data_IF_337164840694
#
_entry.id   IF_337164840694
#
_cell.length_a   1.000
_cell.length_b   1.000
_cell.length_c   1.000
_cell.angle_alpha   90.00
_cell.angle_beta   90.00
_cell.angle_gamma   90.00
#
_symmetry.space_group_name_H-M   'P 1'
#
loop_
_entity.id
_entity.type
_entity.pdbx_description
1 polymer ?
#
# COMPACT_ATOMS: atom_id res chain seq x y z
N UNK A 1 -26.84 -4.15 -23.10
CA UNK A 1 -25.98 -2.71 -23.03
C UNK A 1 -26.61 -1.26 -22.41
N UNK A 2 -27.75 -1.71 -22.10
CA UNK A 2 -28.25 -0.24 -21.36
C UNK A 2 -28.46 -0.19 -20.29
N UNK A 3 -27.33 -0.87 -19.36
CA UNK A 3 -26.99 -0.37 -17.82
C UNK A 3 -25.49 0.37 -18.44
N UNK A 4 -24.95 0.56 -18.76
CA UNK A 4 -23.69 1.04 -19.07
C UNK A 4 -23.94 2.62 -19.65
N UNK A 5 -25.52 2.96 -20.11
CA UNK A 5 -25.63 4.64 -20.24
C UNK A 5 -25.91 5.16 -18.72
N UNK A 6 -26.59 4.95 -17.90
CA UNK A 6 -26.78 5.19 -16.66
C UNK A 6 -25.97 5.94 -15.70
N UNK A 7 -24.82 4.89 -16.03
CA UNK A 7 -23.42 5.14 -15.02
C UNK A 7 -22.40 6.40 -15.46
N UNK A 8 -23.20 6.97 -16.51
CA UNK A 8 -22.17 7.99 -17.54
C UNK A 8 -22.24 9.42 -16.36
N UNK A 9 -23.96 9.28 -16.16
CA UNK A 9 -24.06 10.70 -15.28
C UNK A 9 -23.30 10.52 -14.03
N UNK A 10 -23.19 9.21 -13.54
CA UNK A 10 -22.59 9.23 -12.12
C UNK A 10 -21.04 9.25 -11.98
N UNK A 11 -20.16 9.01 -13.63
CA UNK A 11 -18.65 8.77 -13.36
C UNK A 11 -18.15 9.28 -12.16
N UNK A 12 -18.51 11.03 -11.91
CA UNK A 12 -17.57 11.93 -11.68
C UNK A 12 -17.86 11.01 -10.00
N UNK A 13 -19.10 10.84 -9.27
CA UNK A 13 -19.07 10.53 -8.29
C UNK A 13 -18.39 9.51 -8.05
N UNK A 14 -18.25 8.17 -8.96
CA UNK A 14 -17.68 7.19 -9.03
C UNK A 14 -16.11 7.49 -8.31
N UNK A 15 -15.84 8.36 -9.48
CA UNK A 15 -14.53 9.02 -9.86
C UNK A 15 -13.97 9.63 -7.70
N UNK A 16 -14.71 10.49 -7.50
CA UNK A 16 -14.75 10.95 -6.24
C UNK A 16 -14.85 9.33 -5.13
N UNK A 17 -15.52 7.96 -5.37
CA UNK A 17 -15.33 7.19 -4.40
C UNK A 17 -13.75 6.15 -4.87
N UNK A 18 -13.55 6.68 -5.72
CA UNK A 18 -12.18 5.71 -6.42
C UNK A 18 -10.95 6.19 -5.55
N UNK A 19 -11.07 7.26 -6.18
CA UNK A 19 -10.08 8.64 -5.29
C UNK A 19 -9.86 8.44 -3.80
N UNK A 20 -11.39 8.07 -2.92
CA UNK A 20 -11.25 8.38 -1.50
C UNK A 20 -10.40 6.88 -1.34
N UNK A 21 -11.08 5.91 -2.24
CA UNK A 21 -10.76 4.80 -1.85
C UNK A 21 -9.14 4.49 -1.79
N UNK A 22 -8.54 5.02 -2.78
CA UNK A 22 -7.10 5.45 -2.78
C UNK A 22 -6.34 6.04 -1.88
N UNK A 23 -7.15 7.10 -1.55
CA UNK A 23 -6.40 7.93 0.36
C UNK A 23 -6.53 6.90 1.22
N UNK A 24 -7.36 6.38 1.44
CA UNK A 24 -7.59 5.15 2.86
C UNK A 24 -6.37 4.62 2.69
N UNK A 25 -6.01 4.08 1.11
CA UNK A 25 -5.00 3.19 1.52
C UNK A 25 -3.33 3.83 1.39
N UNK A 26 -3.09 5.08 0.78
CA UNK A 26 -2.05 6.17 1.06
C UNK A 26 -2.15 6.39 2.90
N UNK A 27 -3.45 6.93 2.91
CA UNK A 27 -3.15 7.33 4.53
C UNK A 27 -2.55 6.57 5.31
N UNK A 28 -3.14 4.73 5.42
CA UNK A 28 -2.84 3.42 6.09
C UNK A 28 -1.27 3.31 6.01
N UNK A 29 -0.43 4.10 4.72
CA UNK A 29 0.74 3.82 4.42
C UNK A 29 1.33 4.43 5.25
N UNK A 30 1.08 5.69 5.21
CA UNK A 30 2.22 7.18 5.88
C UNK A 30 1.72 7.46 7.18
N UNK A 31 0.57 7.52 7.82
CA UNK A 31 0.04 7.92 9.23
C UNK A 31 0.86 7.09 10.40
N UNK A 32 0.92 5.83 9.66
CA UNK A 32 1.46 5.18 11.14
C UNK A 32 2.93 5.22 11.29
N UNK A 33 3.75 6.11 10.69
CA UNK A 33 5.33 6.74 10.64
C UNK A 33 5.32 7.99 12.05
N UNK A 34 4.14 8.44 12.05
CA UNK A 34 4.26 9.17 12.81
C UNK A 34 4.07 8.77 14.67
N UNK A 35 3.28 7.56 14.40
CA UNK A 35 2.94 6.93 15.85
C UNK A 35 3.91 6.05 15.81
N UNK A 36 5.23 5.81 15.27
CA UNK A 36 6.02 4.79 15.65
C UNK A 36 6.62 5.32 17.47
N UNK A 37 7.01 6.08 17.37
CA UNK A 37 7.88 6.73 18.53
C UNK A 37 7.06 5.90 19.94
N UNK A 38 5.56 6.43 19.79
CA UNK A 38 4.86 6.08 20.87
C UNK A 38 4.50 4.66 20.83
N UNK A 39 3.99 4.17 19.67
CA UNK A 39 3.98 2.47 19.54
C UNK A 39 4.89 1.67 19.84
N UNK A 40 6.19 2.52 20.14
CA UNK A 40 7.57 1.51 20.57
C UNK A 40 7.65 1.72 22.23
N UNK A 41 6.81 2.63 22.55
CA UNK A 41 6.69 3.13 24.30
C UNK A 41 5.65 1.96 24.76
N UNK A 42 4.42 2.40 24.23
CA UNK A 42 3.39 1.91 24.80
C UNK A 42 3.27 0.40 24.73
N UNK A 43 3.85 -0.22 22.99
CA UNK A 43 3.85 -1.67 23.12
C UNK A 43 5.52 -2.46 23.62
N UNK A 44 6.24 -2.25 24.43
CA UNK A 44 7.33 -2.05 24.39
C UNK A 44 8.00 -2.68 23.17
N UNK A 45 7.92 -2.03 22.06
CA UNK A 45 8.46 -2.38 20.61
C UNK A 45 9.82 -2.28 20.56
N UNK A 46 10.57 -3.49 19.78
CA UNK A 46 11.86 -3.14 19.64
C UNK A 46 12.10 -2.21 17.86
N UNK A 47 13.17 -2.29 18.03
CA UNK A 47 13.54 -1.65 16.48
C UNK A 47 13.35 -2.75 15.41
N UNK A 48 13.19 -3.80 15.56
CA UNK A 48 12.91 -4.97 14.64
C UNK A 48 11.44 -5.05 14.54
N UNK A 49 11.20 -5.06 15.35
CA UNK A 49 9.27 -4.49 15.68
C UNK A 49 8.71 -3.37 15.15
N UNK A 50 9.40 -2.40 15.25
CA UNK A 50 9.07 -0.76 14.47
C UNK A 50 8.71 -1.15 13.02
N UNK A 51 10.21 -1.59 12.30
CA UNK A 51 10.33 -2.08 10.64
C UNK A 51 9.10 -2.84 10.56
N UNK A 52 8.99 -3.91 11.18
CA UNK A 52 7.65 -4.64 11.00
C UNK A 52 6.69 -3.85 10.78
N UNK A 53 6.48 -3.44 11.92
CA UNK A 53 4.55 -2.86 11.71
C UNK A 53 4.91 -1.63 10.34
N UNK A 54 5.70 -0.84 10.36
CA UNK A 54 5.88 -0.64 9.03
C UNK A 54 5.82 -1.49 7.19
N UNK A 55 6.53 -2.07 7.41
CA UNK A 55 7.04 -3.30 6.01
C UNK A 55 5.85 -3.89 6.01
N UNK A 56 5.29 -4.72 6.87
CA UNK A 56 4.49 -5.91 6.86
C UNK A 56 2.95 -5.53 5.87
N UNK A 57 2.71 -4.04 6.16
CA UNK A 57 1.84 -3.92 5.15
C UNK A 57 2.05 -3.30 3.83
N UNK A 58 3.65 -3.13 3.76
CA UNK A 58 3.57 -3.00 2.32
C UNK A 58 4.36 -4.35 1.17
N UNK A 59 5.02 -5.00 2.69
CA UNK A 59 5.68 -6.27 1.69
C UNK A 59 4.31 -7.31 1.08
N UNK A 60 2.74 -7.03 2.33
CA UNK A 60 1.72 -7.98 1.44
C UNK A 60 1.24 -7.39 0.59
N UNK A 61 1.23 -5.59 0.37
CA UNK A 61 0.80 -5.07 -0.75
C UNK A 61 1.67 -5.10 -1.90
N UNK A 62 2.47 -5.08 -1.76
CA UNK A 62 3.07 -5.24 -2.84
C UNK A 62 3.57 -6.47 -3.34
N UNK A 63 3.88 -7.60 -2.69
CA UNK A 63 3.78 -8.86 -2.77
C UNK A 63 2.47 -9.56 -3.79
N UNK A 64 1.48 -8.93 -3.18
CA UNK A 64 -0.02 -9.58 -3.92
C UNK A 64 -0.47 -8.31 -4.80
N UNK A 65 0.19 -7.41 -5.02
CA UNK A 65 -0.85 -6.48 -5.88
C UNK A 65 -1.02 -7.15 -6.95
N UNK A 66 -0.18 -8.18 -8.07
CA UNK A 66 -0.78 -8.25 -9.21
C UNK A 66 -1.78 -9.66 -9.32
N UNK A 67 -1.89 -10.60 -8.48
CA UNK A 67 -2.56 -11.63 -7.97
C UNK A 67 -4.15 -10.81 -7.95
N UNK A 68 -3.87 -9.82 -6.92
CA UNK A 68 -5.42 -9.26 -5.84
C UNK A 68 -5.77 -8.53 -7.21
N UNK A 69 -4.82 -8.01 -8.23
CA UNK A 69 -5.55 -7.38 -9.31
C UNK A 69 -6.37 -8.00 -10.34
N UNK A 70 -5.48 -9.25 -10.59
CA UNK A 70 -5.85 -10.07 -11.59
C UNK A 70 -7.49 -11.03 -11.10
N UNK A 71 -7.27 -11.74 -9.54
CA UNK A 71 -8.28 -12.00 -9.01
C UNK A 71 -9.89 -11.07 -9.10
N UNK A 72 -9.40 -9.57 -9.10
CA UNK A 72 -10.20 -8.70 -9.14
C UNK A 72 -11.43 -8.51 -10.49
N UNK A 73 -10.09 -8.75 -11.53
CA UNK A 73 -10.61 -8.82 -13.17
C UNK A 73 -11.63 -9.99 -13.62
N UNK A 74 -11.31 -10.92 -12.67
CA UNK A 74 -11.80 -12.34 -12.96
C UNK A 74 -13.29 -12.38 -11.99
N UNK A 75 -12.85 -11.94 -11.01
CA UNK A 75 -14.47 -12.28 -10.15
C UNK A 75 -15.19 -10.61 -10.09
N UNK A 76 -14.84 -9.93 -10.34
CA UNK A 76 -15.35 -8.79 -10.34
C UNK A 76 -15.02 -8.02 -9.85
N UNK A 77 -14.75 -6.25 -10.56
CA UNK A 77 -14.06 -5.10 -9.90
C UNK A 77 -14.36 -4.74 -8.48
N UNK A 78 -15.75 -4.36 -8.72
CA UNK A 78 -16.52 -4.13 -7.99
C UNK A 78 -16.59 -4.80 -6.50
N UNK A 79 -16.59 -5.97 -6.84
CA UNK A 79 -16.74 -7.11 -5.53
C UNK A 79 -15.29 -7.14 -5.15
N UNK A 80 -14.10 -6.91 -5.75
CA UNK A 80 -12.90 -6.87 -5.31
C UNK A 80 -12.78 -5.65 -4.06
N UNK A 81 -13.13 -4.59 -4.74
CA UNK A 81 -13.09 -3.25 -4.17
C UNK A 81 -13.82 -3.42 -2.90
N UNK A 82 -14.74 -4.06 -2.56
CA UNK A 82 -15.49 -4.22 -1.18
C UNK A 82 -15.12 -5.49 -0.27
N UNK A 83 -14.40 -6.37 -1.08
CA UNK A 83 -13.68 -7.01 -0.10
C UNK A 83 -12.71 -6.43 0.56
N UNK A 84 -11.96 -5.56 -0.47
CA UNK A 84 -10.85 -4.60 -0.02
C UNK A 84 -11.30 -3.80 0.82
N UNK A 85 -11.84 -3.52 1.11
CA UNK A 85 -12.51 -2.19 2.24
C UNK A 85 -13.05 -3.25 3.38
N UNK A 86 -13.39 -4.31 3.21
CA UNK A 86 -13.49 -4.65 4.28
C UNK A 86 -12.44 -5.57 5.25
N UNK A 87 -11.99 -6.42 4.37
CA UNK A 87 -10.84 -6.42 5.17
C UNK A 87 -9.40 -5.12 5.81
N UNK A 88 -9.84 -4.17 5.42
CA UNK A 88 -8.81 -2.66 5.62
C UNK A 88 -9.72 -2.37 6.67
N UNK A 89 -11.47 -2.57 7.52
CA UNK A 89 -12.05 -1.22 7.95
C UNK A 89 -11.72 -2.99 9.53
N UNK A 90 -12.09 -4.41 9.08
CA UNK A 90 -11.72 -4.88 10.13
C UNK A 90 -10.58 -5.57 10.72
N UNK A 91 -9.46 -5.24 9.87
CA UNK A 91 -7.90 -5.43 10.55
C UNK A 91 -7.82 -4.29 11.36
N UNK A 92 -8.14 -2.77 10.80
CA UNK A 92 -8.29 -1.82 11.23
C UNK A 92 -8.84 -1.61 12.53
N UNK A 93 -10.07 -2.18 12.83
CA UNK A 93 -10.60 -2.21 13.73
C UNK A 93 -10.20 -3.06 15.17
N UNK A 94 -9.94 -4.41 14.29
CA UNK A 94 -9.31 -5.34 14.89
C UNK A 94 -7.99 -4.89 15.53
N UNK A 95 -7.12 -4.23 15.18
CA UNK A 95 -6.11 -3.26 15.53
C UNK A 95 -5.79 -2.86 16.61
N UNK A 96 -7.41 -1.67 16.63
CA UNK A 96 -7.59 -0.61 17.26
C UNK A 96 -7.80 -1.20 18.68
N UNK A 97 -9.12 -2.33 18.52
CA UNK A 97 -9.90 -2.85 19.74
C UNK A 97 -9.21 -3.89 20.54
N UNK A 98 -8.51 -4.84 19.83
CA UNK A 98 -7.65 -6.09 20.50
C UNK A 98 -6.19 -6.36 20.31
N UNK A 99 -5.61 -5.16 19.77
CA UNK A 99 -3.97 -5.39 19.75
C UNK A 99 -3.41 -4.69 20.91
N UNK A 100 -2.56 -6.12 21.66
CA UNK A 100 -1.99 -5.62 22.78
C UNK A 100 -0.66 -5.56 22.87
N UNK A 101 0.24 -5.97 22.01
CA UNK A 101 1.67 -6.73 21.57
C UNK A 101 1.57 -5.66 20.17
N UNK A 102 3.00 -5.62 19.72
CA UNK A 102 3.86 -5.30 18.53
C UNK A 102 3.31 -6.37 17.41
N UNK A 103 3.40 -7.43 17.74
CA UNK A 103 3.50 -8.78 17.09
C UNK A 103 1.70 -8.98 16.82
N UNK A 104 0.98 -8.52 17.18
CA UNK A 104 -0.28 -8.73 16.75
C UNK A 104 -0.48 -7.56 15.68
N UNK A 105 0.04 -6.16 16.37
CA UNK A 105 -0.12 -4.92 15.68
C UNK A 105 0.61 -5.32 13.64
N UNK A 106 1.46 -6.03 14.15
CA UNK A 106 1.93 -6.71 12.52
C UNK A 106 1.11 -7.13 11.87
N UNK A 107 0.43 -8.47 11.85
CA UNK A 107 -0.37 -9.21 11.57
C UNK A 107 -1.62 -8.40 11.06
N UNK A 108 -2.11 -7.34 12.03
CA UNK A 108 -3.39 -6.48 11.52
C UNK A 108 -2.69 -5.61 10.16
N UNK A 109 -1.26 -5.25 10.28
CA UNK A 109 -0.55 -4.44 8.98
C UNK A 109 -0.54 -5.04 7.97
N UNK A 110 0.11 -6.78 7.86
CA UNK A 110 -0.41 -7.84 7.00
C UNK A 110 -1.69 -8.04 6.43
N UNK A 111 -2.81 -7.79 7.10
CA UNK A 111 -4.18 -8.22 6.25
C UNK A 111 -4.63 -6.66 5.97
N UNK A 112 -4.21 -5.46 6.53
CA UNK A 112 -4.20 -4.39 5.94
C UNK A 112 -3.88 -4.11 4.26
N UNK A 113 -2.60 -4.52 4.32
CA UNK A 113 -1.93 -4.81 3.36
C UNK A 113 -2.73 -5.77 2.03
N UNK A 114 -2.97 -6.50 2.53
CA UNK A 114 -4.08 -7.58 1.86
C UNK A 114 -5.31 -6.84 1.03
N UNK A 115 -5.75 -6.42 1.78
CA UNK A 115 -7.29 -5.38 1.54
C UNK A 115 -6.84 -4.24 0.41
N UNK A 116 -5.45 -3.63 1.10
CA UNK A 116 -5.00 -2.24 0.12
C UNK A 116 -4.54 -3.08 -1.75
N UNK A 117 -4.22 -4.32 -1.37
CA UNK A 117 -3.35 -4.76 -2.69
C UNK A 117 -4.89 -5.25 -3.32
N UNK A 118 -6.44 -5.66 -3.17
CA UNK A 118 -7.27 -5.38 -3.54
C UNK A 118 -8.28 -4.24 -3.82
N UNK A 119 -7.84 -3.57 -3.25
CA UNK A 119 -8.37 -2.07 -3.52
C UNK A 119 -7.77 -0.99 -4.63
N UNK A 120 -6.59 -1.20 -4.40
CA UNK A 120 -5.68 -0.44 -5.72
C UNK A 120 -6.05 -0.44 -6.73
N UNK A 121 -5.52 -2.03 -7.47
CA UNK A 121 -5.84 -2.07 -9.03
C UNK A 121 -7.51 -2.08 -9.27
N UNK A 122 -8.53 -2.13 -8.25
CA UNK A 122 -10.10 -2.32 -8.67
C UNK A 122 -10.30 -0.95 -8.76
N UNK A 123 -9.84 0.00 -8.52
CA UNK A 123 -10.48 1.67 -8.11
C UNK A 123 -9.91 2.06 -10.05
N UNK A 124 -8.59 1.86 -9.75
CA UNK A 124 -7.99 2.57 -11.18
C UNK A 124 -8.75 1.11 -12.26
N UNK A 125 -9.33 0.12 -12.68
CA UNK A 125 -9.63 -0.88 -13.06
C UNK A 125 -10.90 0.30 -13.80
N UNK A 126 -12.19 -0.13 -12.51
CA UNK A 126 -13.25 1.32 -12.23
C UNK A 126 -13.09 2.32 -13.24
N UNK A 127 -12.13 2.67 -12.82
CA UNK A 127 -11.92 4.36 -13.93
C UNK A 127 -12.00 4.36 -15.44
N UNK A 128 -11.00 3.23 -15.33
CA UNK A 128 -10.81 3.26 -17.14
C UNK A 128 -11.91 2.91 -17.86
N UNK A 129 -13.21 1.55 -17.01
CA UNK A 129 -14.59 1.18 -17.65
C UNK A 129 -15.25 2.56 -17.70
N UNK A 130 -15.20 2.93 -16.43
CA UNK A 130 -16.39 4.29 -16.59
C UNK A 130 -16.44 5.65 -17.45
N UNK A 131 -15.35 5.62 -17.68
CA UNK A 131 -14.69 7.19 -18.43
C UNK A 131 -14.77 6.51 -19.99
N UNK A 132 -15.07 7.51 -20.81
CA UNK A 132 -14.52 7.50 -22.54
C UNK A 132 -13.41 7.70 -22.57
N UNK A 133 -12.92 7.33 -23.59
CA UNK A 133 -11.41 6.95 -24.06
C UNK A 133 -11.05 8.54 -23.91
N UNK A 134 -11.50 10.00 -24.28
CA UNK A 134 -11.56 10.99 -24.58
C UNK A 134 -10.75 11.64 -23.25
N UNK A 135 -11.96 10.81 -22.04
CA UNK A 135 -11.81 11.62 -20.79
C UNK A 135 -10.89 10.45 -19.50
N UNK A 136 -10.30 9.62 -20.02
CA UNK A 136 -9.68 8.59 -19.27
C UNK A 136 -8.38 9.15 -18.83
N UNK A 137 -7.84 9.85 -19.68
CA UNK A 137 -6.41 10.78 -18.84
C UNK A 137 -6.74 11.73 -17.58
N UNK A 138 -7.57 12.39 -18.27
CA UNK A 138 -8.09 13.65 -16.78
C UNK A 138 -8.51 13.02 -16.17
N UNK A 139 -9.59 11.55 -16.06
CA UNK A 139 -10.01 10.95 -14.76
C UNK A 139 -9.16 10.24 -13.83
N UNK A 140 -7.64 9.58 -14.84
CA UNK A 140 -6.78 9.18 -14.03
C UNK A 140 -5.46 10.06 -13.64
N UNK A 141 -5.58 11.05 -14.24
CA UNK A 141 -4.67 12.35 -13.72
C UNK A 141 -5.18 12.61 -12.32
N UNK A 142 -6.53 12.59 -12.06
CA UNK A 142 -6.90 13.20 -10.84
C UNK A 142 -7.19 11.94 -9.78
N UNK A 143 -7.05 10.70 -10.26
CA UNK A 143 -7.03 9.56 -9.34
C UNK A 143 -5.56 9.67 -8.31
N UNK A 144 -4.64 9.95 -9.64
CA UNK A 144 -3.38 9.73 -9.04
C UNK A 144 -2.82 11.07 -8.06
N UNK A 145 -3.46 12.31 -8.71
CA UNK A 145 -3.44 13.43 -8.15
C UNK A 145 -3.68 13.15 -6.36
N UNK A 146 -5.15 12.47 -6.29
CA UNK A 146 -5.20 12.10 -4.85
C UNK A 146 -4.53 10.91 -4.13
N UNK A 147 -3.76 10.12 -4.73
CA UNK A 147 -2.84 9.36 -4.06
C UNK A 147 -1.55 10.93 -3.64
N UNK A 148 -1.30 11.12 -4.07
CA UNK A 148 -0.14 12.01 -3.96
C UNK A 148 -0.49 13.00 -2.77
N UNK A 149 -1.55 13.58 -2.63
CA UNK A 149 -1.94 13.89 -1.67
C UNK A 149 -2.19 13.88 -0.49
N UNK A 150 -3.01 12.28 -0.35
CA UNK A 150 -2.90 11.13 0.51
C UNK A 150 -1.98 11.20 1.37
N UNK A 151 -0.62 11.34 0.95
CA UNK A 151 0.21 10.96 2.12
C UNK A 151 0.64 12.52 3.00
N UNK A 152 0.54 13.55 2.42
CA UNK A 152 1.06 14.73 3.14
C UNK A 152 -0.58 14.99 4.27
N UNK A 153 -1.48 14.30 4.07
CA UNK A 153 -2.87 14.59 4.97
C UNK A 153 -2.42 13.64 5.40
N UNK A 154 -2.07 12.46 5.39
CA UNK A 154 -1.95 11.17 6.53
C UNK A 154 -1.12 11.45 7.34
N UNK A 155 0.17 12.47 7.19
CA UNK A 155 1.27 12.79 8.37
C UNK A 155 0.01 14.16 9.24
N UNK A 156 -0.12 14.82 8.54
CA UNK A 156 -0.56 15.62 9.48
C UNK A 156 -1.76 15.18 10.15
N UNK A 157 -3.23 14.52 9.64
CA UNK A 157 -3.80 13.83 10.73
C UNK A 157 -3.46 12.71 11.55
N UNK A 158 -2.15 11.80 11.44
CA UNK A 158 -1.83 11.02 12.64
C UNK A 158 -1.02 11.97 13.17
N UNK A 159 -0.17 13.04 13.07
CA UNK A 159 0.54 14.04 14.03
C UNK A 159 -0.97 14.34 14.76
N UNK A 160 -2.27 14.98 14.61
CA UNK A 160 -2.84 15.79 15.12
C UNK A 160 -3.82 14.45 15.54
N UNK A 161 -3.83 12.83 15.31
CA UNK A 161 -4.21 12.20 16.13
C UNK A 161 -3.38 11.40 17.63
N UNK A 162 -2.00 12.00 17.18
CA UNK A 162 -0.72 11.32 18.31
C UNK A 162 -0.93 12.30 19.20
N UNK A 163 -0.70 13.22 18.81
CA UNK A 163 -0.76 14.63 19.58
C UNK A 163 -1.75 14.56 20.90
N UNK A 164 -3.36 13.85 20.45
CA UNK A 164 -4.59 14.22 21.30
C UNK A 164 -4.93 13.21 21.37
N UNK A 165 -5.07 11.98 21.24
CA UNK A 165 -5.68 10.54 20.99
C UNK A 165 -4.37 9.40 21.28
N UNK A 166 -5.19 8.27 21.44
CA UNK A 166 -3.90 7.03 21.85
C UNK A 166 -3.84 6.50 19.91
N UNK A 167 -2.39 5.60 19.82
CA UNK A 167 -2.12 5.00 19.14
C UNK A 167 -3.46 4.32 18.10
N UNK A 168 -4.28 3.98 18.52
CA UNK A 168 -5.36 3.19 18.56
C UNK A 168 -6.21 3.78 17.01
N UNK A 169 -6.69 5.44 17.77
CA UNK A 169 -7.20 5.83 17.31
C UNK A 169 -6.70 5.86 15.25
N UNK A 170 -5.48 6.13 15.12
CA UNK A 170 -4.97 6.15 14.26
C UNK A 170 -5.82 4.82 13.24
N UNK A 171 -5.55 3.92 13.53
CA UNK A 171 -6.29 2.92 12.73
C UNK A 171 -8.27 3.35 12.58
N UNK A 172 -8.72 3.55 13.90
CA UNK A 172 -10.03 3.70 13.74
C UNK A 172 -10.43 4.91 12.62
N UNK A 173 -9.56 6.22 12.69
CA UNK A 173 -9.93 7.17 11.51
C UNK A 173 -9.90 7.10 10.26
N UNK A 174 -9.91 5.48 9.93
CA UNK A 174 -10.48 5.33 8.22
C UNK A 174 -11.54 4.05 8.15
N UNK A 175 -12.07 3.79 9.32
CA UNK A 175 -13.31 3.27 9.10
C UNK A 175 -14.22 3.93 8.74
N UNK A 176 -14.69 5.04 9.39
CA UNK A 176 -15.97 5.95 8.95
C UNK A 176 -15.53 5.91 7.48
N UNK A 177 -14.24 6.56 7.02
CA UNK A 177 -14.60 6.78 5.72
C UNK A 177 -14.51 5.57 4.76
N UNK A 178 -14.14 4.28 5.15
CA UNK A 178 -14.41 3.00 4.69
C UNK A 178 -16.07 2.63 4.32
N UNK A 179 -16.55 3.06 5.48
CA UNK A 179 -18.23 2.42 5.81
C UNK A 179 -18.90 3.71 4.72
N UNK A 180 -18.04 4.78 4.50
CA UNK A 180 -18.75 5.89 3.57
C UNK A 180 -18.21 5.11 1.93
N UNK A 181 -17.36 4.48 1.48
CA UNK A 181 -17.23 4.60 0.58
C UNK A 181 -17.41 3.11 -0.44
N UNK A 182 -17.61 1.87 0.75
CA UNK A 182 -18.77 0.64 0.90
C UNK A 182 -19.80 0.56 0.73
N UNK A 183 -20.53 2.27 1.58
CA UNK A 183 -22.28 1.90 0.97
C UNK A 183 -22.48 2.99 0.08
N UNK A 184 -21.37 3.76 -0.58
CA UNK A 184 -21.80 4.43 -2.15
C UNK A 184 -20.80 3.85 -2.98
N UNK A 185 -20.11 3.46 -2.52
CA UNK A 185 -19.68 2.68 -3.73
C UNK A 185 -20.37 1.09 -4.14
N UNK A 186 -21.19 0.50 -3.10
CA UNK A 186 -22.51 -0.28 -3.27
C UNK A 186 -23.41 0.44 -4.21
N UNK A 187 -23.40 1.21 -3.82
CA UNK A 187 -24.94 1.94 -4.94
C UNK A 187 -24.54 2.44 -6.50
N UNK A 188 -23.41 2.97 -6.74
CA UNK A 188 -23.25 3.55 -7.90
C UNK A 188 -22.17 2.95 -8.69
N UNK A 189 -21.12 2.06 -8.29
CA UNK A 189 -20.01 1.23 -9.41
C UNK A 189 -20.79 0.04 -9.48
N UNK A 190 -20.56 0.17 -11.27
CA UNK A 190 -20.93 -0.99 -11.61
C UNK A 190 -20.30 -2.18 -11.59
N UNK A 191 -20.66 -3.20 -11.52
CA UNK A 191 -20.34 -4.31 -11.77
C UNK A 191 -19.67 -4.91 -12.70
N UNK A 192 -18.35 -4.84 -13.00
CA UNK A 192 -17.52 -5.25 -14.60
C UNK A 192 -16.78 -6.11 -14.19
N UNK A 193 -16.32 -7.19 -14.96
CA UNK A 193 -15.15 -8.08 -15.25
C UNK A 193 -14.95 -8.47 -16.33
N UNK A 194 -13.88 -8.95 -16.35
CA UNK A 194 -13.11 -9.17 -18.12
C UNK A 194 -14.11 -10.40 -18.23
N UNK A 195 -13.93 -10.25 -19.28
CA UNK A 195 -14.66 -11.67 -20.22
C UNK A 195 -14.05 -12.53 -20.69
N UNK A 196 -12.88 -12.28 -21.16
CA UNK A 196 -11.04 -13.56 -21.37
C UNK A 196 -10.64 -12.90 -20.30
N UNK A 197 -10.41 -14.38 -18.98
CA UNK A 197 -9.70 -14.16 -17.59
C UNK A 197 -8.82 -15.41 -18.60
N UNK A 198 -7.21 -14.37 -17.86
CA UNK A 198 -5.91 -15.83 -18.53
C UNK A 198 -5.57 -16.78 -16.74
N UNK A 199 -5.47 -17.90 -17.31
CA UNK A 199 -5.17 -18.09 -16.02
C UNK A 199 -4.17 -17.45 -14.87
N UNK A 200 -4.65 -17.53 -13.52
CA UNK A 200 -3.83 -17.15 -12.48
C UNK A 200 -2.72 -17.75 -12.62
N UNK A 201 -1.62 -17.11 -12.45
CA UNK A 201 0.09 -17.70 -11.91
C UNK A 201 0.65 -17.80 -10.58
N UNK A 202 -0.73 -18.76 -10.23
CA UNK A 202 0.04 -18.96 -8.55
C UNK A 202 1.43 -19.11 -8.40
N UNK A 203 2.08 -19.72 -9.18
CA UNK A 203 3.30 -19.89 -9.00
C UNK A 203 4.32 -18.77 -8.54
N UNK A 204 4.00 -18.42 -9.79
CA UNK A 204 4.78 -17.47 -10.20
C UNK A 204 4.35 -15.79 -8.72
N UNK A 205 3.36 -15.95 -8.23
CA UNK A 205 2.67 -15.17 -7.31
C UNK A 205 3.33 -15.58 -5.78
N UNK A 206 3.58 -17.20 -5.51
CA UNK A 206 4.21 -17.54 -4.46
C UNK A 206 5.65 -16.96 -4.55
N UNK A 207 6.53 -17.24 -5.42
CA UNK A 207 7.71 -17.31 -5.47
C UNK A 207 7.93 -16.08 -5.20
N UNK A 208 7.34 -14.79 -6.29
CA UNK A 208 7.59 -13.26 -5.82
C UNK A 208 7.42 -13.28 -4.44
N UNK A 209 6.77 -13.49 -3.57
CA UNK A 209 6.16 -13.07 -1.96
C UNK A 209 7.54 -13.54 -1.18
N UNK A 210 7.59 -15.08 -1.46
CA UNK A 210 9.07 -15.67 -0.98
C UNK A 210 10.22 -14.78 -1.26
N UNK A 211 10.24 -14.64 -2.30
CA UNK A 211 11.46 -13.91 -2.45
C UNK A 211 11.39 -12.66 -1.89
N UNK A 212 10.44 -12.00 -1.80
CA UNK A 212 10.53 -10.20 -0.88
C UNK A 212 10.53 -10.72 0.47
N UNK A 213 9.91 -11.49 0.90
CA UNK A 213 9.80 -11.93 2.15
C UNK A 213 11.03 -12.21 2.93
N UNK A 214 11.97 -12.85 2.39
CA UNK A 214 12.68 -13.72 2.66
C UNK A 214 13.83 -12.41 2.60
N UNK A 215 13.45 -11.88 1.56
CA UNK A 215 15.30 -11.01 1.82
C UNK A 215 14.79 -9.55 2.72
N UNK A 216 13.72 -9.13 2.45
CA UNK A 216 13.06 -8.04 3.63
C UNK A 216 13.66 -8.78 5.38
N UNK A 217 13.29 -10.22 5.02
CA UNK A 217 13.41 -10.25 6.48
C UNK A 217 15.13 -10.52 6.86
N UNK A 218 15.87 -10.63 6.18
CA UNK A 218 17.28 -10.81 6.00
C UNK A 218 17.81 -9.57 6.40
N UNK A 219 17.23 -8.60 6.07
CA UNK A 219 17.35 -6.48 6.10
C UNK A 219 17.17 -6.50 7.31
N UNK A 220 16.27 -7.01 7.69
CA UNK A 220 15.46 -6.38 9.20
C UNK A 220 16.04 -6.89 9.99
N UNK A 221 15.85 -8.87 10.04
CA UNK A 221 16.48 -8.88 11.09
C UNK A 221 17.89 -8.98 11.04
N UNK A 222 18.65 -9.10 10.23
CA UNK A 222 20.00 -8.68 10.04
C UNK A 222 21.17 -7.96 10.81
N UNK A 223 20.44 -6.96 11.46
CA UNK A 223 21.37 -5.91 12.94
C UNK A 223 20.76 -6.49 14.43
N UNK A 224 19.83 -7.23 14.23
CA UNK A 224 19.56 -7.81 15.51
C UNK A 224 19.59 -8.98 15.85
N UNK A 225 19.47 -10.08 15.30
CA UNK A 225 20.07 -11.45 15.33
C UNK A 225 21.49 -11.91 14.68
N UNK A 226 22.69 -10.38 13.80
CA UNK A 226 23.89 -10.65 13.34
C UNK A 226 23.62 -11.25 11.62
N UNK A 227 24.30 -10.35 11.13
CA UNK A 227 24.58 -10.44 9.76
C UNK A 227 24.96 -12.05 8.95
N UNK A 228 25.99 -12.37 10.60
CA UNK A 228 25.85 -13.89 10.09
C UNK A 228 25.51 -15.16 10.46
N UNK A 229 24.14 -14.88 11.41
CA UNK A 229 23.60 -15.91 11.80
C UNK A 229 22.62 -16.97 10.99
N UNK A 230 22.27 -18.07 11.55
CA UNK A 230 22.09 -19.11 10.57
C UNK A 230 20.86 -18.68 9.84
N UNK A 231 19.54 -17.94 10.56
CA UNK A 231 18.34 -17.21 10.18
C UNK A 231 18.73 -16.67 8.75
N UNK A 232 19.59 -15.44 9.35
CA UNK A 232 19.48 -14.35 8.54
C UNK A 232 20.30 -14.99 7.32
N UNK A 233 21.44 -15.79 7.14
CA UNK A 233 21.61 -16.45 5.78
C UNK A 233 20.88 -17.04 4.97
N UNK A 234 20.15 -18.25 5.80
CA UNK A 234 18.55 -18.75 4.86
C UNK A 234 17.99 -17.90 5.05
N UNK A 235 17.33 -17.13 5.26
CA UNK A 235 16.71 -16.18 4.43
C UNK A 235 17.18 -15.55 3.22
N UNK A 236 18.28 -14.89 2.86
CA UNK A 236 18.79 -14.31 1.91
C UNK A 236 18.85 -15.96 0.87
N UNK A 237 19.19 -17.02 1.48
CA UNK A 237 19.74 -18.09 0.47
C UNK A 237 18.22 -18.27 -0.22
N UNK A 238 17.20 -18.52 0.53
CA UNK A 238 15.91 -18.38 0.30
C UNK A 238 15.31 -17.89 -0.51
N UNK A 239 15.66 -16.28 -0.32
CA UNK A 239 15.41 -15.23 -1.23
C UNK A 239 16.28 -15.35 -2.82
N UNK A 240 17.67 -15.84 -2.85
CA UNK A 240 18.02 -15.81 -3.76
C UNK A 240 17.51 -16.88 -4.80
N UNK A 241 17.11 -18.30 -4.04
CA UNK A 241 17.06 -19.19 -5.38
C UNK A 241 15.71 -19.19 -5.20
N UNK A 242 14.79 -18.81 -4.62
CA UNK A 242 13.10 -18.31 -5.03
C UNK A 242 13.46 -17.29 -5.86
N UNK A 243 14.33 -15.98 -5.81
CA UNK A 243 14.00 -15.23 -7.03
C UNK A 243 14.36 -15.79 -8.61
N UNK A 244 15.47 -16.80 -8.29
CA UNK A 244 16.14 -18.28 -10.05
C UNK A 244 15.07 -18.47 -9.90
N UNK A 245 14.05 -19.33 -9.30
CA UNK A 245 12.80 -19.89 -9.54
C UNK A 245 11.97 -18.94 -10.32
N UNK A 246 11.62 -17.93 -9.72
CA UNK A 246 10.94 -16.53 -10.41
C UNK A 246 11.01 -16.42 -11.68
N UNK A 247 12.27 -16.05 -11.82
CA UNK A 247 12.73 -15.54 -13.10
C UNK A 247 12.07 -17.03 -14.41
N UNK A 248 13.12 -18.49 -13.75
CA UNK A 248 12.97 -19.53 -14.33
C UNK A 248 11.32 -19.78 -15.13
N UNK A 249 10.64 -19.67 -14.21
CA UNK A 249 9.20 -19.58 -13.99
C UNK A 249 8.33 -18.59 -15.14
N UNK A 250 8.77 -17.58 -14.72
CA UNK A 250 8.14 -16.56 -15.58
C UNK A 250 8.60 -16.60 -16.95
N UNK A 251 10.12 -16.80 -17.50
CA UNK A 251 10.29 -17.33 -18.49
C UNK A 251 9.85 -18.40 -19.37
N UNK A 252 9.40 -19.64 -18.83
CA UNK A 252 8.57 -20.94 -18.95
C UNK A 252 7.15 -20.75 -19.32
N UNK A 253 6.50 -20.11 -18.36
CA UNK A 253 5.09 -20.41 -18.23
C UNK A 253 4.62 -19.20 -19.72
N UNK A 254 2.98 -20.05 -20.02
CA UNK A 254 2.43 -19.15 -21.07
C UNK A 254 1.73 -18.14 -20.66
N UNK A 255 1.67 -17.82 -19.47
CA UNK A 255 1.01 -16.82 -18.43
C UNK A 255 1.37 -16.14 -17.68
N UNK A 256 2.75 -15.53 -18.02
CA UNK A 256 3.94 -14.96 -16.73
C UNK A 256 2.99 -13.91 -16.27
N UNK A 257 3.35 -13.42 -14.83
CA UNK A 257 2.62 -12.31 -13.75
C UNK A 257 3.47 -11.05 -14.62
N UNK A 258 4.87 -11.30 -15.41
CA UNK A 258 5.29 -10.36 -15.19
C UNK A 258 6.55 -10.73 -16.29
N UNK A 259 6.16 -10.44 -17.41
CA UNK A 259 7.20 -10.78 -18.54
C UNK A 259 8.53 -10.46 -19.00
N UNK A 260 9.18 -11.18 -18.48
CA UNK A 260 10.66 -11.03 -18.55
C UNK A 260 11.41 -10.48 -19.72
N UNK A 261 10.07 -10.48 -20.89
CA UNK A 261 10.62 -9.93 -22.03
C UNK A 261 10.66 -7.92 -22.24
N UNK A 262 9.69 -7.86 -20.84
CA UNK A 262 9.82 -6.07 -20.48
C UNK A 262 11.44 -5.62 -20.40
N UNK A 263 11.92 -5.79 -19.46
CA UNK A 263 13.09 -5.73 -19.08
C UNK A 263 14.32 -6.00 -20.17
N UNK A 264 13.90 -6.41 -21.42
CA UNK A 264 14.81 -6.59 -22.72
C UNK A 264 14.84 -4.81 -23.18
N UNK A 265 13.58 -4.26 -23.01
CA UNK A 265 13.77 -2.66 -23.35
C UNK A 265 14.39 -1.75 -22.17
N UNK A 266 15.65 -1.30 -22.32
CA UNK A 266 16.31 -0.09 -22.13
C UNK A 266 15.63 0.88 -21.50
N UNK A 267 15.04 1.50 -22.00
CA UNK A 267 13.81 2.43 -21.53
C UNK A 267 12.74 2.30 -20.26
N UNK A 268 12.68 1.02 -20.73
CA UNK A 268 11.62 0.25 -19.23
C UNK A 268 11.98 -0.01 -18.19
N UNK A 269 13.68 -0.71 -18.25
CA UNK A 269 14.32 -0.87 -17.30
C UNK A 269 15.28 -0.19 -16.79
N UNK A 270 15.29 1.45 -17.41
CA UNK A 270 15.77 2.70 -16.92
C UNK A 270 14.78 3.23 -16.04
N UNK A 271 13.98 3.79 -16.40
CA UNK A 271 12.67 3.83 -16.19
C UNK A 271 12.81 3.60 -14.17
N UNK A 272 11.91 1.62 -14.80
CA UNK A 272 11.70 1.26 -13.16
C UNK A 272 12.81 1.38 -12.36
N UNK A 273 14.35 1.65 -12.75
CA UNK A 273 15.43 1.46 -11.89
C UNK A 273 14.94 2.72 -11.52
N UNK A 274 14.90 3.93 -11.81
CA UNK A 274 14.68 5.49 -11.57
C UNK A 274 13.26 5.68 -10.70
N UNK A 275 12.34 4.99 -11.09
CA UNK A 275 11.31 4.67 -10.08
C UNK A 275 11.68 4.16 -8.46
N UNK A 276 12.18 3.23 -8.72
CA UNK A 276 12.42 2.41 -7.30
C UNK A 276 13.35 3.00 -6.61
N UNK A 277 14.16 3.80 -7.07
CA UNK A 277 15.42 4.48 -6.27
C UNK A 277 14.74 6.30 -5.89
N UNK A 278 13.92 6.76 -6.63
CA UNK A 278 13.01 7.54 -6.01
C UNK A 278 12.00 7.31 -5.01
N UNK A 279 11.55 6.38 -5.31
CA UNK A 279 10.57 5.86 -3.69
C UNK A 279 11.51 5.42 -2.72
N UNK A 280 12.65 4.65 -2.95
CA UNK A 280 13.38 4.14 -1.98
C UNK A 280 14.21 5.46 -0.95
N UNK A 281 14.58 6.19 -1.93
CA UNK A 281 14.66 7.84 -1.21
C UNK A 281 13.97 8.41 -0.37
N UNK A 282 12.67 8.45 -0.61
CA UNK A 282 11.73 9.21 -0.57
C UNK A 282 11.16 8.57 0.49
N UNK A 283 10.66 7.41 0.75
CA UNK A 283 10.32 6.69 1.84
C UNK A 283 11.61 6.56 3.24
N UNK A 284 12.82 6.57 2.53
CA UNK A 284 13.67 6.39 3.63
C UNK A 284 13.77 7.32 4.37
N UNK A 285 13.99 8.48 3.54
CA UNK A 285 13.87 10.01 4.00
C UNK A 285 12.44 10.52 5.14
N UNK A 286 11.82 10.47 4.55
CA UNK A 286 10.33 10.01 4.72
C UNK A 286 10.43 9.19 6.65
N UNK A 287 10.90 8.35 6.89
CA UNK A 287 11.17 7.58 8.10
C UNK A 287 12.12 7.42 8.83
N UNK A 288 12.92 8.17 8.24
CA UNK A 288 14.02 8.78 9.10
C UNK A 288 13.82 9.95 9.43
N UNK A 289 13.52 11.04 8.84
CA UNK A 289 13.44 12.37 9.01
C UNK A 289 12.45 12.47 10.38
N UNK A 290 11.27 12.00 10.73
CA UNK A 290 9.97 11.55 11.46
C UNK A 290 10.99 10.77 12.78
N UNK A 291 11.51 10.17 13.00
CA UNK A 291 12.16 9.53 13.59
C UNK A 291 13.20 11.02 14.35
N UNK A 292 13.97 11.21 13.60
CA UNK A 292 14.93 12.67 13.90
C UNK A 292 14.00 13.84 14.57
N UNK A 293 12.98 14.32 14.06
CA UNK A 293 12.01 15.17 14.39
C UNK A 293 11.14 14.85 15.95
N UNK A 294 11.14 13.63 16.40
CA UNK A 294 10.61 13.04 17.25
C UNK A 294 11.46 12.68 18.86
N UNK A 295 12.43 12.23 17.84
CA UNK A 295 13.39 11.62 19.07
C UNK A 295 14.73 12.51 19.44
N UNK A 296 14.78 13.47 18.40
CA UNK A 296 16.28 13.98 18.92
C UNK A 296 15.77 15.20 18.80
N UNK A 297 14.86 16.11 18.25
CA UNK A 297 14.54 17.27 18.00
C UNK A 297 13.73 17.64 19.20
N UNK A 298 12.45 16.54 19.80
CA UNK A 298 11.88 16.76 20.52
C UNK A 298 10.40 17.11 20.26
N UNK A 299 10.36 17.02 18.75
CA UNK A 299 9.05 17.84 18.43
C UNK A 299 7.76 16.97 18.86
N UNK A 300 6.60 17.69 19.21
CA UNK A 300 5.90 17.12 18.80
C UNK A 300 5.24 15.89 17.68
N UNK A 301 4.40 15.31 17.52
CA UNK A 301 3.78 14.66 16.40
C UNK A 301 3.20 15.28 15.68
N UNK A 302 2.40 16.19 16.22
CA UNK A 302 1.85 17.56 14.90
C UNK A 302 2.94 18.33 14.56
N UNK A 303 3.99 19.30 15.39
CA UNK A 303 5.10 19.80 14.93
C UNK A 303 5.97 18.57 13.84
N UNK A 304 6.22 18.00 14.12
CA UNK A 304 7.12 17.01 13.05
C UNK A 304 6.18 17.01 12.02
N UNK A 305 4.91 16.44 11.92
CA UNK A 305 3.89 16.51 10.80
C UNK A 305 3.81 17.88 9.50
N UNK A 306 3.69 18.82 10.54
CA UNK A 306 3.51 20.19 9.90
C UNK A 306 4.72 20.92 9.27
N UNK A 307 5.96 20.64 10.06
CA UNK A 307 7.67 20.91 9.55
C UNK A 307 7.90 20.21 8.54
N UNK A 308 7.32 18.63 8.16
CA UNK A 308 7.66 17.79 7.22
C UNK A 308 6.93 18.18 5.53
N UNK A 309 5.73 18.91 5.76
CA UNK A 309 4.55 19.19 4.97
C UNK A 309 5.16 20.08 3.74
N UNK A 310 5.75 20.61 3.59
CA UNK A 310 6.03 21.55 2.82
C UNK A 310 6.98 21.03 1.89
N UNK A 311 8.00 19.85 2.52
CA UNK A 311 8.47 19.14 1.28
C UNK A 311 8.24 18.43 0.05
N UNK A 312 7.25 17.62 0.17
CA UNK A 312 6.71 17.05 -1.09
C UNK A 312 5.94 18.30 -1.63
N UNK A 313 5.88 19.26 -1.47
CA UNK A 313 5.24 19.99 -2.41
C UNK A 313 6.23 21.65 -2.99
N UNK A 314 7.54 20.98 -3.09
CA UNK A 314 9.01 21.91 -3.62
C UNK A 314 8.67 22.99 -3.65
N UNK A 315 8.08 23.60 -2.44
CA UNK A 315 7.75 25.36 -2.29
C UNK A 315 9.38 25.83 -2.20
N UNK A 316 9.28 27.02 -3.19
CA UNK A 316 10.89 27.41 -3.43
C UNK A 316 10.69 28.56 -2.22
N UNK A 317 11.32 28.29 -1.37
CA UNK A 317 11.52 29.05 0.07
C UNK A 317 12.56 30.12 -0.79
N UNK A 318 11.71 31.13 -1.62
CA UNK A 318 12.71 32.31 -1.99
C UNK A 318 13.31 32.59 0.28
N UNK A 319 14.57 32.81 0.37
CA UNK A 319 15.23 33.05 0.99
C UNK A 319 15.46 34.60 1.06
#
# INVERSE_FOLDING_TARGET
MDNLHSHHEDRWIILGIMSLSLVIVMLNNVTLNVALPKLAIDLNADNSQMQWIVDAYALIFGGTLLVMGSLGDRFGRRSALQVGLVILASSAGWAAFFAETANQVIVARAMMGLGAALVMPATLSIVIVVFPKKERGKAIGIWAAMAGIGAPIGLLVGGYIMEHYQWQEIFLINVPIIFLALIIGAKYVPQSKETTTTPLDWVGSILSIVTLSSILFGIIEGPNLGWNSNEVIAAFAIGIVSLIAFIKWENNTPHPILPMSFFSNRGYSAGLVAISLAFFVMFSFMFMQMLHFQLVRGYSPLEAAIRFFPLPFGLKIRC
#
